data_IF_261215586365
#
_entry.id   IF_261215586365
#
_cell.length_a   1.000
_cell.length_b   1.000
_cell.length_c   1.000
_cell.angle_alpha   90.00
_cell.angle_beta   90.00
_cell.angle_gamma   90.00
#
_symmetry.space_group_name_H-M   'P 1'
#
loop_
_entity.id
_entity.type
_entity.pdbx_description
1 polymer ?
#
# COMPACT_ATOMS: atom_id res chain seq x y z
N UNK A 1 -5.96 9.30 65.57
CA UNK A 1 -6.84 8.64 64.93
C UNK A 1 -6.32 8.11 63.54
N UNK A 2 -5.85 6.88 63.59
CA UNK A 2 -5.75 5.84 62.44
C UNK A 2 -5.00 6.56 60.89
N UNK A 3 -3.69 5.97 60.81
CA UNK A 3 -2.96 4.32 61.09
C UNK A 3 -3.66 3.46 59.83
N UNK A 4 -2.95 3.58 58.47
CA UNK A 4 -2.93 2.76 57.69
C UNK A 4 -1.49 2.35 57.30
N UNK A 5 -0.80 1.28 57.92
CA UNK A 5 0.49 0.65 57.74
C UNK A 5 0.02 -0.26 56.76
N UNK A 6 0.66 0.10 55.28
CA UNK A 6 0.77 -1.01 54.38
C UNK A 6 2.05 -1.61 54.62
N UNK A 7 2.20 -2.68 55.62
CA UNK A 7 3.06 -4.04 55.80
C UNK A 7 2.86 -5.13 54.43
N UNK A 8 4.17 -4.89 54.42
CA UNK A 8 4.23 -6.03 53.60
C UNK A 8 4.27 -6.47 51.78
N UNK A 9 5.47 -6.62 51.31
CA UNK A 9 5.28 -7.42 50.02
C UNK A 9 5.54 -6.35 49.06
N UNK A 10 6.23 -5.68 48.82
CA UNK A 10 6.69 -5.13 47.63
C UNK A 10 7.93 -6.07 47.07
N UNK A 11 8.51 -7.06 47.20
CA UNK A 11 9.67 -7.65 46.70
C UNK A 11 9.54 -8.83 46.22
N UNK A 12 8.20 -9.31 45.97
CA UNK A 12 7.62 -10.20 44.98
C UNK A 12 7.48 -9.77 43.80
N UNK A 13 6.50 -8.37 43.52
CA UNK A 13 6.13 -8.57 42.42
C UNK A 13 7.25 -7.54 41.27
N UNK A 14 8.25 -7.17 41.64
CA UNK A 14 9.28 -6.79 41.09
C UNK A 14 10.01 -8.11 39.95
N UNK A 15 10.19 -8.76 41.19
CA UNK A 15 10.96 -10.12 40.45
C UNK A 15 9.85 -11.42 39.41
N UNK A 16 8.71 -11.16 39.86
CA UNK A 16 8.12 -11.69 38.91
C UNK A 16 7.43 -11.17 37.42
N UNK A 17 7.70 -9.30 37.76
CA UNK A 17 7.95 -8.88 36.24
C UNK A 17 9.04 -8.86 35.29
N UNK A 18 10.00 -8.63 36.44
CA UNK A 18 11.71 -9.21 34.95
C UNK A 18 11.38 -10.87 35.07
N UNK A 19 11.21 -11.66 35.72
CA UNK A 19 11.04 -12.96 34.62
C UNK A 19 10.41 -12.96 33.64
N UNK A 20 8.93 -12.48 33.77
CA UNK A 20 8.41 -12.57 32.75
C UNK A 20 8.59 -11.77 31.66
N UNK A 21 9.10 -10.20 31.79
CA UNK A 21 9.83 -9.63 30.54
C UNK A 21 11.47 -10.67 30.17
N UNK A 22 11.96 -11.15 30.60
CA UNK A 22 13.11 -12.04 30.69
C UNK A 22 12.86 -13.55 29.90
N UNK A 23 11.57 -14.10 30.31
CA UNK A 23 10.90 -14.85 29.58
C UNK A 23 10.85 -14.84 27.77
N UNK A 24 10.68 -13.49 27.64
CA UNK A 24 9.91 -12.98 26.30
C UNK A 24 11.27 -12.83 25.60
N UNK A 25 12.67 -12.74 26.43
CA UNK A 25 13.96 -12.43 25.69
C UNK A 25 14.93 -13.64 25.58
N UNK A 26 14.36 -14.54 26.34
CA UNK A 26 15.07 -16.00 26.48
C UNK A 26 14.53 -17.11 25.29
N UNK A 27 13.17 -16.79 25.21
CA UNK A 27 12.54 -17.63 24.41
C UNK A 27 13.11 -18.24 23.11
N UNK A 28 13.64 -16.96 22.49
CA UNK A 28 14.16 -17.36 21.04
C UNK A 28 15.83 -17.54 21.37
N UNK A 29 16.38 -17.90 22.21
CA UNK A 29 17.45 -18.41 22.36
C UNK A 29 17.66 -20.07 23.12
N UNK A 30 16.49 -20.44 23.92
CA UNK A 30 16.11 -21.21 24.47
C UNK A 30 15.58 -22.38 22.85
N UNK A 31 14.65 -21.60 22.54
CA UNK A 31 13.97 -21.93 21.08
C UNK A 31 15.24 -22.34 19.98
N UNK A 32 16.28 -21.60 19.99
CA UNK A 32 17.53 -22.12 19.28
C UNK A 32 18.59 -23.32 19.59
N UNK A 33 18.37 -23.23 20.93
CA UNK A 33 19.25 -24.46 21.95
C UNK A 33 18.30 -25.87 21.84
N UNK A 34 16.81 -25.74 21.82
CA UNK A 34 16.24 -27.21 21.71
C UNK A 34 15.50 -27.23 20.45
N UNK A 35 15.56 -26.32 19.73
CA UNK A 35 15.30 -26.93 17.76
C UNK A 35 13.98 -26.85 17.51
N UNK A 36 13.19 -26.14 18.10
CA UNK A 36 11.65 -26.11 18.19
C UNK A 36 11.53 -25.12 18.11
N UNK A 37 10.74 -24.69 16.37
CA UNK A 37 10.10 -23.67 16.06
C UNK A 37 8.83 -23.18 16.23
N UNK A 38 8.20 -23.73 17.22
CA UNK A 38 6.99 -23.91 17.46
C UNK A 38 6.33 -22.65 18.33
N UNK A 39 6.80 -21.78 19.24
CA UNK A 39 6.65 -20.72 19.94
C UNK A 39 6.31 -19.47 19.13
N UNK A 40 6.53 -19.10 18.50
CA UNK A 40 6.81 -17.93 17.47
C UNK A 40 5.01 -17.96 17.10
N UNK A 41 4.39 -18.51 17.33
CA UNK A 41 2.80 -18.26 17.19
C UNK A 41 2.13 -18.17 18.25
N UNK A 42 2.62 -18.03 19.00
CA UNK A 42 2.00 -18.13 20.73
C UNK A 42 1.75 -16.24 21.38
N UNK A 43 2.80 -15.25 20.15
CA UNK A 43 2.84 -14.18 20.99
C UNK A 43 2.54 -13.21 19.99
N UNK A 44 2.00 -13.12 19.30
CA UNK A 44 1.66 -12.33 17.96
C UNK A 44 0.41 -11.05 18.63
N UNK A 45 0.34 -11.29 19.38
CA UNK A 45 -0.78 -10.54 20.73
C UNK A 45 0.04 -9.44 21.56
N UNK A 46 1.66 -9.90 21.37
CA UNK A 46 2.79 -9.34 22.30
C UNK A 46 3.38 -8.38 21.28
N UNK A 47 3.35 -7.96 19.43
CA UNK A 47 4.05 -7.34 19.14
C UNK A 47 3.22 -5.94 19.02
N UNK A 48 1.57 -5.87 19.15
CA UNK A 48 1.29 -4.33 19.28
C UNK A 48 1.46 -4.22 20.69
N UNK A 49 2.30 -4.42 21.92
CA UNK A 49 2.32 -4.36 23.08
C UNK A 49 4.27 -4.04 23.20
N UNK A 50 4.59 -4.30 22.28
CA UNK A 50 6.28 -4.07 22.09
C UNK A 50 6.82 -2.85 22.30
N UNK A 51 6.18 -1.79 21.76
CA UNK A 51 6.58 -0.45 22.15
C UNK A 51 6.49 0.10 23.63
N UNK A 52 5.44 -0.09 23.97
CA UNK A 52 5.11 -0.23 25.54
C UNK A 52 5.88 -0.76 26.34
N UNK A 53 6.49 -2.03 26.29
CA UNK A 53 6.97 -2.63 27.40
C UNK A 53 8.43 -2.32 27.47
N UNK A 54 9.26 -1.80 25.93
CA UNK A 54 10.40 -1.27 26.08
C UNK A 54 10.47 0.31 26.27
N UNK A 55 9.47 0.98 26.73
CA UNK A 55 9.31 2.05 27.22
C UNK A 55 9.78 1.49 28.56
N UNK A 56 8.66 1.02 29.38
CA UNK A 56 8.59 0.45 30.81
C UNK A 56 9.49 0.25 31.18
N UNK A 57 10.33 -0.60 30.21
CA UNK A 57 11.95 -0.89 30.69
C UNK A 57 12.95 0.07 30.96
N UNK A 58 13.18 0.76 29.89
CA UNK A 58 14.01 2.34 29.98
C UNK A 58 13.24 2.95 31.09
N UNK A 59 11.92 3.34 31.32
CA UNK A 59 11.95 3.98 32.64
C UNK A 59 12.37 3.12 33.98
N UNK A 60 12.27 2.00 34.02
CA UNK A 60 12.91 1.45 35.26
C UNK A 60 14.39 0.87 34.99
N UNK A 61 15.29 1.28 34.16
CA UNK A 61 16.35 1.22 33.97
C UNK A 61 17.34 2.93 34.19
N UNK A 62 16.11 3.81 34.04
CA UNK A 62 16.60 5.10 34.55
C UNK A 62 16.11 5.24 35.96
N UNK A 63 15.30 4.64 36.47
CA UNK A 63 15.18 5.49 37.93
C UNK A 63 16.10 4.68 38.90
N UNK A 64 16.63 3.31 38.36
CA UNK A 64 17.65 2.86 38.81
C UNK A 64 19.00 3.23 38.49
N UNK A 65 19.28 3.95 37.68
CA UNK A 65 20.48 4.73 37.64
C UNK A 65 20.45 6.33 38.37
N UNK A 66 19.42 6.73 38.29
CA UNK A 66 18.77 7.74 39.33
C UNK A 66 18.86 7.81 40.54
N UNK A 67 18.57 6.00 41.07
CA UNK A 67 18.66 5.67 42.69
C UNK A 67 20.31 5.70 43.43
N UNK A 68 21.11 5.51 42.32
CA UNK A 68 22.30 5.01 42.54
C UNK A 68 23.43 6.41 42.37
N UNK A 69 23.30 7.00 41.79
CA UNK A 69 23.57 8.40 41.14
C UNK A 69 22.96 9.65 42.24
N UNK A 70 22.21 9.27 43.06
CA UNK A 70 21.92 10.17 44.04
C UNK A 70 22.98 10.14 45.45
N UNK A 71 23.56 11.14 46.17
CA UNK A 71 24.56 11.60 46.83
C UNK A 71 24.06 11.05 47.75
N UNK A 72 24.33 10.50 48.64
CA UNK A 72 23.83 10.08 50.36
C UNK A 72 24.39 11.35 51.03
N UNK A 73 23.34 12.34 51.23
CA UNK A 73 23.88 12.92 52.27
C UNK A 73 24.78 12.56 53.56
N UNK A 74 26.01 12.57 53.83
CA UNK A 74 26.40 12.11 55.00
C UNK A 74 26.28 13.07 56.09
N UNK A 75 25.15 12.54 57.12
CA UNK A 75 25.06 13.38 58.39
C UNK A 75 25.19 12.61 59.35
N UNK A 76 26.01 13.27 60.15
CA UNK A 76 26.73 11.97 61.63
C UNK A 76 27.63 11.21 61.43
N UNK A 77 28.80 11.43 61.93
CA UNK A 77 29.79 10.65 62.26
C UNK A 77 28.78 9.78 63.37
N UNK A 78 29.14 8.47 63.63
CA UNK A 78 28.81 7.90 65.28
C UNK A 78 29.74 6.83 64.42
N UNK A 79 30.97 6.35 65.63
CA UNK A 79 31.71 5.30 65.64
C UNK A 79 31.14 4.55 66.58
N UNK A 80 30.11 3.37 65.26
CA UNK A 80 30.03 1.83 66.06
C UNK A 80 30.34 1.10 65.36
N UNK A 81 31.57 -0.18 65.15
CA UNK A 81 31.88 -1.11 64.55
C UNK A 81 31.07 -2.09 64.70
N UNK A 82 30.10 -2.19 63.06
CA UNK A 82 29.85 -3.32 63.03
C UNK A 82 29.89 -4.17 61.19
N UNK A 83 30.46 -5.32 61.38
CA UNK A 83 31.27 -5.74 60.31
C UNK A 83 30.26 -5.49 58.98
N UNK A 84 31.49 -5.09 58.15
CA UNK A 84 31.01 -5.08 56.90
C UNK A 84 30.17 -6.02 56.35
N UNK A 85 28.99 -6.20 55.98
CA UNK A 85 28.21 -7.26 54.86
C UNK A 85 28.83 -6.53 53.33
N UNK A 86 29.79 -7.42 52.96
CA UNK A 86 30.09 -7.59 51.72
C UNK A 86 29.00 -6.82 50.75
N UNK A 87 29.23 -5.89 49.91
CA UNK A 87 27.80 -5.21 49.33
C UNK A 87 27.65 -6.04 48.11
N UNK A 88 26.30 -6.85 47.89
CA UNK A 88 26.21 -8.08 46.96
C UNK A 88 26.65 -7.58 45.67
N UNK A 89 27.27 -8.23 44.58
CA UNK A 89 27.80 -7.23 43.56
C UNK A 89 26.55 -7.02 42.80
N UNK A 90 25.70 -7.63 42.93
CA UNK A 90 24.16 -7.03 41.98
C UNK A 90 23.83 -5.65 42.76
N UNK A 91 24.57 -4.91 43.26
CA UNK A 91 24.72 -3.87 43.75
C UNK A 91 25.36 -2.97 43.57
N UNK A 92 26.33 -3.30 42.80
CA UNK A 92 27.56 -2.76 42.36
C UNK A 92 26.95 -1.90 40.81
N UNK A 93 27.45 -0.56 40.76
CA UNK A 93 27.52 0.52 39.96
C UNK A 93 28.24 -0.34 38.13
N UNK A 94 28.92 -1.47 38.41
CA UNK A 94 29.65 -2.34 37.40
C UNK A 94 28.35 -3.08 37.10
N UNK A 95 27.43 -4.07 37.81
CA UNK A 95 26.32 -4.92 37.02
C UNK A 95 25.77 -3.75 36.29
N UNK A 96 25.29 -3.33 37.13
CA UNK A 96 24.02 -2.03 36.37
C UNK A 96 24.57 -1.54 35.18
N UNK A 97 25.70 -1.31 34.79
CA UNK A 97 25.87 -1.04 33.83
C UNK A 97 26.59 -2.09 32.38
N UNK A 98 26.70 -3.32 33.00
CA UNK A 98 26.65 -4.75 32.03
C UNK A 98 25.00 -5.01 31.43
N UNK A 99 24.08 -4.86 32.47
CA UNK A 99 22.67 -4.70 32.11
C UNK A 99 22.27 -3.95 31.04
N UNK A 100 22.55 -2.42 31.18
CA UNK A 100 22.40 -1.30 30.35
C UNK A 100 22.90 -1.60 29.00
N UNK A 101 23.95 -2.28 28.76
CA UNK A 101 24.53 -2.71 27.50
C UNK A 101 24.24 -3.88 26.96
N UNK A 102 23.82 -5.15 27.97
CA UNK A 102 23.53 -6.17 26.99
C UNK A 102 21.76 -5.78 26.63
N UNK A 103 21.19 -5.21 27.39
CA UNK A 103 19.65 -4.56 26.96
C UNK A 103 19.37 -3.85 25.52
N UNK A 104 20.45 -2.46 25.34
CA UNK A 104 21.02 -2.02 24.47
C UNK A 104 21.38 -2.80 23.03
N UNK A 105 22.10 -4.14 23.56
CA UNK A 105 22.63 -4.65 22.24
C UNK A 105 21.20 -6.00 21.57
N UNK A 106 20.88 -6.40 22.48
CA UNK A 106 19.07 -7.03 22.45
C UNK A 106 18.19 -6.21 21.66
N UNK A 107 18.24 -5.07 22.07
CA UNK A 107 17.13 -3.97 21.34
C UNK A 107 18.07 -3.60 19.89
N UNK A 108 19.26 -3.69 19.83
CA UNK A 108 19.55 -3.38 18.73
C UNK A 108 19.54 -4.66 17.88
N UNK A 109 19.00 -5.83 18.10
CA UNK A 109 19.24 -7.12 17.07
C UNK A 109 18.55 -6.64 16.24
N UNK A 110 17.29 -6.12 15.66
CA UNK A 110 16.78 -5.66 14.47
C UNK A 110 17.57 -5.74 13.42
N UNK A 111 18.68 -4.66 13.70
CA UNK A 111 19.33 -3.93 12.81
C UNK A 111 21.09 -4.74 12.32
N UNK A 112 20.86 -6.02 12.98
CA UNK A 112 22.17 -7.42 13.05
C UNK A 112 21.38 -8.50 12.65
N UNK A 113 20.07 -8.53 12.60
CA UNK A 113 19.68 -9.86 12.34
C UNK A 113 20.02 -10.44 10.94
N UNK A 114 20.04 -9.89 10.09
CA UNK A 114 20.20 -10.11 8.88
C UNK A 114 21.49 -10.84 8.30
N UNK A 115 22.49 -11.01 9.58
CA UNK A 115 23.70 -10.97 9.39
C UNK A 115 23.82 -12.95 9.94
N UNK A 116 23.01 -13.17 10.64
CA UNK A 116 22.53 -14.34 11.49
C UNK A 116 21.35 -15.00 10.86
N UNK A 117 20.86 -14.90 10.04
CA UNK A 117 19.05 -15.38 9.45
C UNK A 117 19.27 -15.09 8.00
N UNK A 118 19.76 -15.41 6.65
CA UNK A 118 19.98 -14.82 5.78
C UNK A 118 18.27 -15.92 4.87
N UNK A 119 17.53 -14.73 4.56
CA UNK A 119 16.51 -15.37 3.92
C UNK A 119 16.18 -16.79 3.06
N UNK A 120 15.24 -17.43 3.65
CA UNK A 120 15.16 -18.80 3.03
C UNK A 120 14.69 -18.29 1.63
N UNK A 121 15.42 -19.17 0.47
CA UNK A 121 15.23 -19.01 -0.94
C UNK A 121 14.23 -20.12 -0.75
N UNK A 122 13.46 -20.12 -1.68
CA UNK A 122 11.87 -20.80 -2.16
C UNK A 122 13.10 -21.48 -3.28
N UNK A 123 13.26 -22.65 -2.88
CA UNK A 123 13.92 -23.69 -4.27
C UNK A 123 12.70 -24.20 -4.64
N UNK A 124 12.02 -23.24 -6.28
CA UNK A 124 11.51 -23.91 -7.24
C UNK A 124 12.08 -24.92 -8.08
N UNK A 125 11.54 -26.02 -7.82
CA UNK A 125 11.34 -27.64 -8.45
C UNK A 125 10.98 -27.09 -10.09
N UNK A 126 11.51 -27.59 -10.99
CA UNK A 126 10.85 -27.22 -12.90
C UNK A 126 9.59 -28.64 -12.25
N UNK A 127 8.16 -27.85 -12.13
CA UNK A 127 7.03 -28.52 -12.35
C UNK A 127 6.94 -28.55 -13.88
N UNK A 128 7.04 -29.64 -14.64
CA UNK A 128 6.13 -29.58 -16.41
C UNK A 128 4.67 -29.31 -16.28
N UNK A 129 4.68 -28.41 -17.13
CA UNK A 129 2.86 -28.19 -17.28
C UNK A 129 2.19 -29.02 -17.90
N UNK A 130 1.44 -29.74 -17.10
CA UNK A 130 -0.24 -29.64 -17.40
C UNK A 130 -1.15 -29.01 -16.79
N UNK A 131 -2.22 -28.12 -17.49
CA UNK A 131 -2.86 -27.29 -17.80
C UNK A 131 -4.71 -28.02 -17.52
N UNK A 132 -4.47 -28.90 -16.50
CA UNK A 132 -5.78 -29.63 -16.09
C UNK A 132 -6.16 -29.39 -14.46
N UNK A 133 -5.36 -28.59 -13.77
CA UNK A 133 -5.70 -28.09 -12.52
C UNK A 133 -6.24 -26.81 -11.91
N UNK A 134 -7.36 -27.45 -11.39
CA UNK A 134 -8.98 -26.25 -11.10
C UNK A 134 -8.80 -25.76 -9.60
N UNK A 135 -9.08 -24.72 -9.26
CA UNK A 135 -9.90 -24.95 -7.68
C UNK A 135 -11.10 -24.82 -7.52
N UNK A 136 -11.82 -25.14 -6.28
CA UNK A 136 -13.42 -24.97 -6.40
C UNK A 136 -13.35 -24.52 -4.45
N UNK A 137 -14.34 -23.89 -4.43
CA UNK A 137 -14.62 -23.00 -2.48
C UNK A 137 -15.93 -23.84 -2.92
N UNK A 138 -16.02 -24.84 -1.60
CA UNK A 138 -17.38 -25.54 -1.07
C UNK A 138 -17.71 -24.58 -0.04
N UNK A 139 -19.22 -24.28 0.21
CA UNK A 139 -19.77 -23.78 1.42
C UNK A 139 -20.79 -25.24 1.77
N UNK A 140 -20.02 -25.34 3.33
CA UNK A 140 -20.21 -26.28 3.80
C UNK A 140 -21.28 -26.45 5.38
N UNK A 141 -22.59 -26.93 5.59
CA UNK A 141 -23.21 -26.52 6.49
C UNK A 141 -22.96 -27.84 7.51
N UNK A 142 -22.77 -27.61 8.85
CA UNK A 142 -22.94 -28.64 9.92
C UNK A 142 -21.57 -28.78 10.28
N UNK A 143 -20.18 -27.87 10.31
CA UNK A 143 -18.74 -27.82 11.05
C UNK A 143 -19.19 -26.75 11.80
N UNK A 144 -18.90 -27.71 13.22
CA UNK A 144 -19.04 -26.35 14.22
C UNK A 144 -17.60 -26.64 15.35
N UNK A 145 -16.49 -27.41 14.89
CA UNK A 145 -15.59 -27.64 15.63
C UNK A 145 -13.97 -27.83 14.67
N UNK A 146 -12.88 -28.32 15.42
CA UNK A 146 -11.37 -28.45 14.66
C UNK A 146 -11.83 -29.94 14.21
N UNK A 147 -12.49 -30.62 14.81
CA UNK A 147 -12.75 -32.02 14.75
C UNK A 147 -13.55 -32.17 13.67
N UNK A 148 -14.63 -31.38 13.06
CA UNK A 148 -15.62 -31.86 12.22
C UNK A 148 -14.82 -31.11 10.87
N UNK A 149 -13.48 -29.96 10.86
CA UNK A 149 -12.73 -29.78 9.57
C UNK A 149 -11.90 -31.01 9.59
N UNK A 150 -10.94 -31.31 10.51
CA UNK A 150 -10.03 -32.42 10.39
C UNK A 150 -10.86 -33.72 9.69
N UNK A 151 -12.39 -34.02 9.90
CA UNK A 151 -13.18 -34.99 9.44
C UNK A 151 -12.95 -34.98 7.90
N UNK A 152 -13.82 -33.71 7.51
CA UNK A 152 -14.18 -33.46 5.72
C UNK A 152 -11.96 -33.58 5.41
N UNK A 153 -11.37 -32.81 5.78
CA UNK A 153 -9.80 -33.10 5.50
C UNK A 153 -9.34 -34.03 5.14
N UNK A 154 -9.58 -35.20 6.01
CA UNK A 154 -9.47 -36.91 5.73
C UNK A 154 -10.15 -37.03 4.72
N UNK A 155 -11.49 -36.98 4.42
CA UNK A 155 -12.16 -37.71 3.83
C UNK A 155 -11.46 -37.29 2.18
N UNK A 156 -10.86 -35.68 2.16
CA UNK A 156 -10.83 -35.26 0.40
C UNK A 156 -9.78 -35.66 0.48
N UNK A 157 -8.42 -36.19 1.23
CA UNK A 157 -7.83 -36.58 1.06
C UNK A 157 -7.63 -38.06 0.78
N UNK A 158 -8.81 -38.58 0.72
CA UNK A 158 -8.79 -40.16 -0.14
C UNK A 158 -9.41 -39.89 -1.73
N UNK A 159 -9.82 -38.78 -1.90
CA UNK A 159 -9.98 -38.31 -3.16
C UNK A 159 -9.01 -38.27 -4.39
N UNK A 160 -8.88 -39.44 -5.36
CA UNK A 160 -8.21 -39.74 -6.25
C UNK A 160 -8.18 -37.98 -7.18
N UNK A 161 -7.00 -37.80 -7.48
CA UNK A 161 -7.24 -36.46 -8.05
C UNK A 161 -7.62 -35.24 -7.56
N UNK A 162 -7.49 -35.01 -6.38
CA UNK A 162 -7.30 -34.03 -5.20
C UNK A 162 -6.10 -33.49 -4.71
N UNK A 163 -5.96 -32.65 -4.94
CA UNK A 163 -3.87 -32.61 -4.91
C UNK A 163 -3.89 -31.37 -3.18
N UNK A 164 -4.81 -30.41 -3.62
CA UNK A 164 -4.66 -29.77 -2.02
C UNK A 164 -5.95 -29.36 -1.69
N UNK A 165 -6.48 -29.37 -0.01
CA UNK A 165 -6.97 -28.80 0.76
C UNK A 165 -6.86 -28.12 1.52
N UNK A 166 -8.20 -27.35 2.19
CA UNK A 166 -7.82 -26.11 3.27
C UNK A 166 -9.42 -25.90 3.49
N UNK A 167 -9.42 -26.89 4.84
CA UNK A 167 -11.26 -26.89 5.19
C UNK A 167 -11.09 -26.16 6.53
N UNK A 168 -12.04 -25.01 6.85
CA UNK A 168 -12.19 -23.94 7.99
C UNK A 168 -13.58 -24.48 8.55
N UNK A 169 -14.23 -24.95 9.89
CA UNK A 169 -14.97 -24.89 10.84
C UNK A 169 -15.66 -23.44 10.77
N UNK A 170 -14.67 -22.29 11.14
CA UNK A 170 -14.82 -21.01 11.30
C UNK A 170 -15.18 -19.99 10.46
N UNK A 171 -15.31 -20.77 9.26
CA UNK A 171 -15.58 -20.33 7.97
C UNK A 171 -16.79 -20.80 6.78
N UNK A 172 -16.94 -22.07 7.97
CA UNK A 172 -17.79 -23.29 7.12
C UNK A 172 -17.45 -23.68 5.84
N UNK A 173 -16.37 -23.45 5.19
CA UNK A 173 -15.91 -23.25 3.83
C UNK A 173 -14.39 -24.65 3.97
N UNK A 174 -14.57 -25.08 2.61
CA UNK A 174 -13.28 -26.03 1.88
C UNK A 174 -12.89 -25.34 0.69
N UNK A 175 -11.33 -24.97 1.06
CA UNK A 175 -11.06 -24.84 -0.82
C UNK A 175 -10.25 -26.30 -1.12
N UNK A 176 -10.46 -26.32 -2.34
CA UNK A 176 -10.02 -27.37 -2.75
C UNK A 176 -9.51 -27.65 -4.28
N UNK A 177 -8.05 -27.78 -4.42
CA UNK A 177 -7.18 -27.56 -5.66
C UNK A 177 -7.80 -29.07 -6.20
N UNK A 178 -7.99 -29.71 -7.40
CA UNK A 178 -8.46 -30.88 -8.05
C UNK A 178 -7.72 -30.59 -9.67
N UNK A 179 -7.04 -32.13 -10.14
CA UNK A 179 -6.93 -32.06 -11.51
C UNK A 179 -8.31 -32.49 -12.15
N UNK A 180 -8.72 -31.96 -12.80
CA UNK A 180 -10.14 -31.78 -13.64
C UNK A 180 -10.27 -33.11 -14.11
N UNK A 181 -9.08 -33.40 -15.20
CA UNK A 181 -8.86 -34.44 -15.98
C UNK A 181 -9.54 -35.95 -15.18
N UNK A 182 -9.13 -35.66 -13.98
CA UNK A 182 -9.12 -37.01 -12.86
C UNK A 182 -10.14 -37.24 -11.83
N UNK A 183 -10.55 -36.40 -12.01
CA UNK A 183 -11.86 -35.79 -10.71
C UNK A 183 -13.01 -34.64 -10.87
N UNK A 184 -14.13 -34.89 -11.22
CA UNK A 184 -15.00 -33.99 -11.23
C UNK A 184 -15.51 -33.34 -9.95
N UNK A 185 -16.76 -32.15 -9.77
CA UNK A 185 -16.82 -31.15 -8.66
C UNK A 185 -17.54 -32.07 -8.04
N UNK A 186 -18.50 -32.54 -8.73
CA UNK A 186 -19.83 -33.59 -8.04
C UNK A 186 -19.40 -34.78 -7.34
N UNK A 187 -18.13 -35.34 -7.38
CA UNK A 187 -17.31 -36.94 -6.58
C UNK A 187 -16.10 -35.87 -5.73
N UNK A 188 -16.13 -34.57 -5.87
CA UNK A 188 -15.99 -33.90 -4.49
C UNK A 188 -16.99 -33.35 -3.61
N UNK A 189 -17.45 -33.26 -4.13
CA UNK A 189 -19.11 -32.89 -3.50
C UNK A 189 -19.67 -34.24 -2.56
N UNK A 190 -19.39 -35.33 -3.44
CA UNK A 190 -20.02 -36.10 -2.72
C UNK A 190 -19.67 -36.91 -1.68
N UNK A 191 -17.97 -36.67 -1.91
CA UNK A 191 -16.86 -36.97 -0.65
C UNK A 191 -17.39 -36.35 0.42
N UNK A 192 -17.36 -34.48 0.01
CA UNK A 192 -17.49 -33.73 1.24
C UNK A 192 -18.87 -34.66 2.01
N UNK A 193 -19.87 -35.08 0.95
CA UNK A 193 -21.35 -35.32 1.78
C UNK A 193 -21.50 -36.45 2.67
N UNK A 194 -20.31 -37.82 2.42
CA UNK A 194 -20.15 -38.78 3.07
C UNK A 194 -20.08 -38.92 4.29
N UNK A 195 -19.13 -37.21 5.00
CA UNK A 195 -18.61 -36.88 5.77
C UNK A 195 -19.95 -36.56 7.18
N UNK A 196 -20.72 -36.82 6.65
CA UNK A 196 -22.60 -36.46 6.85
C UNK A 196 -22.92 -35.01 7.06
N UNK A 197 -21.93 -34.14 6.32
CA UNK A 197 -21.97 -32.16 6.51
C UNK A 197 -23.00 -31.87 4.84
N UNK A 198 -23.39 -31.12 4.56
CA UNK A 198 -24.38 -30.37 3.73
C UNK A 198 -23.38 -29.77 2.75
N UNK A 199 -23.06 -29.61 1.86
CA UNK A 199 -22.35 -28.80 0.71
C UNK A 199 -23.94 -28.26 0.51
N UNK A 200 -23.54 -26.72 0.51
CA UNK A 200 -25.04 -26.01 0.20
C UNK A 200 -24.86 -24.99 -0.87
N UNK A 201 -23.74 -25.07 -1.35
CA UNK A 201 -22.93 -23.92 -2.95
C UNK A 201 -21.52 -24.55 -2.91
N UNK A 202 -21.36 -24.69 -3.84
CA UNK A 202 -19.81 -24.58 -4.48
C UNK A 202 -19.95 -23.26 -5.82
N UNK A 203 -18.16 -23.17 -5.53
CA UNK A 203 -18.31 -22.09 -6.61
C UNK A 203 -16.64 -22.31 -7.26
N UNK A 204 -16.79 -23.21 -8.79
CA UNK A 204 -15.40 -23.00 -9.05
C UNK A 204 -14.58 -21.52 -8.61
N UNK A 205 -13.84 -21.63 -7.96
CA UNK A 205 -12.39 -20.53 -8.40
C UNK A 205 -11.61 -20.66 -9.45
N UNK A 206 -12.18 -20.49 -10.52
CA UNK A 206 -11.84 -19.99 -11.42
C UNK A 206 -10.55 -18.80 -11.39
N UNK A 207 -9.48 -18.96 -11.78
CA UNK A 207 -8.90 -17.77 -11.52
C UNK A 207 -9.69 -16.86 -12.60
N UNK A 208 -10.09 -15.61 -11.91
CA UNK A 208 -11.34 -14.81 -12.32
C UNK A 208 -10.79 -14.42 -13.76
N UNK A 209 -11.46 -14.64 -14.81
CA UNK A 209 -11.58 -14.54 -15.80
C UNK A 209 -11.07 -12.74 -16.36
N UNK A 210 -9.81 -12.50 -15.51
CA UNK A 210 -9.45 -11.34 -16.58
C UNK A 210 -8.06 -11.45 -15.73
N UNK A 211 -6.67 -11.72 -16.49
CA UNK A 211 -5.51 -11.07 -15.95
C UNK A 211 -5.47 -10.15 -15.68
N UNK A 212 -6.54 -9.63 -15.38
CA UNK A 212 -6.31 -7.49 -15.37
C UNK A 212 -6.72 -7.53 -14.19
N UNK A 213 -5.63 -6.55 -13.71
CA UNK A 213 -5.77 -5.88 -12.62
C UNK A 213 -6.73 -4.68 -12.56
N UNK A 214 -7.75 -3.86 -12.13
CA UNK A 214 -7.80 -2.54 -12.42
C UNK A 214 -7.67 -1.62 -10.49
N UNK A 215 -6.89 -0.11 -11.26
CA UNK A 215 -6.50 0.02 -9.99
C UNK A 215 -7.35 1.59 -10.23
N UNK A 216 -7.46 2.31 -8.87
CA UNK A 216 -7.87 3.47 -9.10
C UNK A 216 -6.55 4.78 -9.60
N UNK A 217 -6.62 5.71 -9.89
CA UNK A 217 -5.89 6.27 -10.24
C UNK A 217 -6.20 7.94 -10.17
N UNK A 218 -5.30 8.94 -9.60
CA UNK A 218 -5.77 10.38 -9.79
C UNK A 218 -5.10 10.48 -11.07
N UNK A 219 -5.61 10.46 -12.11
CA UNK A 219 -5.05 10.73 -13.53
C UNK A 219 -6.16 11.79 -14.29
N UNK A 220 -7.17 12.02 -13.21
CA UNK A 220 -7.84 13.52 -14.44
C UNK A 220 -7.16 14.24 -14.40
N UNK A 221 -7.72 15.12 -16.05
CA UNK A 221 -7.48 16.68 -16.25
C UNK A 221 -8.06 17.69 -15.51
N UNK A 222 -7.21 18.50 -14.29
CA UNK A 222 -7.94 19.46 -13.81
C UNK A 222 -8.21 20.56 -15.07
N UNK A 223 -7.43 20.48 -16.21
CA UNK A 223 -8.30 22.06 -16.86
C UNK A 223 -9.70 21.14 -17.71
N UNK A 224 -9.72 20.02 -17.88
CA UNK A 224 -10.44 19.12 -18.60
C UNK A 224 -11.14 18.24 -17.87
N UNK A 225 -11.97 18.13 -16.70
CA UNK A 225 -12.49 17.38 -15.38
C UNK A 225 -13.20 16.17 -15.93
N UNK A 226 -13.87 16.02 -16.95
CA UNK A 226 -14.41 14.65 -18.20
C UNK A 226 -13.63 13.70 -18.67
N UNK A 227 -12.06 14.07 -18.66
CA UNK A 227 -11.01 12.96 -19.39
C UNK A 227 -9.92 12.55 -18.37
N UNK A 228 -9.29 12.06 -18.60
CA UNK A 228 -7.87 11.90 -18.03
C UNK A 228 -6.87 12.66 -18.68
N UNK A 229 -5.90 13.01 -17.92
CA UNK A 229 -4.58 13.63 -18.31
C UNK A 229 -3.59 12.73 -18.82
N UNK A 230 -3.45 12.79 -20.32
CA UNK A 230 -2.70 12.08 -20.93
C UNK A 230 -1.00 12.10 -21.06
N UNK A 231 -0.96 13.67 -21.07
CA UNK A 231 0.83 13.80 -20.69
C UNK A 231 1.58 13.41 -19.70
N UNK A 232 0.62 13.17 -18.15
CA UNK A 232 0.56 12.48 -17.08
C UNK A 232 0.35 11.03 -17.10
N UNK A 233 -0.49 10.28 -18.07
CA UNK A 233 -0.43 9.41 -17.71
C UNK A 233 0.46 8.38 -18.69
N UNK A 234 0.96 8.97 -19.71
CA UNK A 234 1.68 8.21 -20.98
C UNK A 234 3.30 7.43 -20.21
N UNK A 235 3.66 8.28 -19.37
CA UNK A 235 4.81 7.88 -19.49
C UNK A 235 5.05 6.50 -18.23
N UNK A 236 3.95 6.88 -17.28
CA UNK A 236 3.32 5.68 -16.24
C UNK A 236 2.81 4.55 -16.75
N UNK A 237 2.00 4.40 -17.71
CA UNK A 237 1.99 3.56 -18.89
C UNK A 237 2.59 2.73 -19.66
N UNK A 238 3.54 3.90 -20.04
CA UNK A 238 5.24 2.80 -20.67
C UNK A 238 5.96 2.04 -19.71
N UNK A 239 6.19 2.91 -19.07
CA UNK A 239 6.87 1.93 -17.56
C UNK A 239 6.56 0.84 -17.49
N UNK A 240 4.71 0.67 -16.73
CA UNK A 240 4.57 -0.68 -16.72
C UNK A 240 5.20 -1.10 -17.91
N UNK A 241 4.09 -1.13 -19.22
CA UNK A 241 4.65 -2.19 -20.31
C UNK A 241 6.10 -2.66 -20.43
N UNK A 242 7.17 -1.48 -20.20
CA UNK A 242 8.14 -2.12 -20.14
C UNK A 242 8.91 -3.46 -19.09
N UNK A 243 7.80 -3.95 -18.24
CA UNK A 243 7.90 -5.31 -17.63
C UNK A 243 7.37 -6.24 -18.29
N UNK A 244 7.78 -6.47 -19.66
CA UNK A 244 7.56 -7.15 -20.40
C UNK A 244 7.35 -9.07 -20.01
N UNK A 245 8.24 -8.98 -19.27
CA UNK A 245 8.04 -10.30 -18.13
C UNK A 245 7.18 -10.42 -17.20
N UNK A 246 5.67 -9.65 -17.15
CA UNK A 246 4.73 -9.57 -16.12
C UNK A 246 3.84 -8.84 -16.78
N UNK A 247 4.06 -8.60 -18.02
CA UNK A 247 3.01 -6.79 -17.40
C UNK A 247 2.65 -7.48 -19.63
N UNK A 248 1.39 -7.44 -19.68
CA UNK A 248 0.90 -7.74 -21.36
C UNK A 248 0.34 -6.44 -22.18
N UNK A 249 -0.04 -5.37 -21.01
CA UNK A 249 -0.52 -3.92 -21.52
C UNK A 249 -0.89 -3.48 -20.02
N UNK A 250 -1.10 -2.18 -20.25
CA UNK A 250 -1.67 -0.96 -19.24
C UNK A 250 -2.49 -0.18 -20.13
N UNK A 251 -3.45 -0.08 -20.03
CA UNK A 251 -4.70 1.12 -20.08
C UNK A 251 -5.06 1.79 -19.08
N UNK A 252 -5.58 3.43 -19.48
CA UNK A 252 -6.39 4.23 -18.76
C UNK A 252 -7.69 4.53 -19.38
N UNK A 253 -8.47 4.26 -18.30
CA UNK A 253 -9.86 4.58 -18.79
C UNK A 253 -10.03 5.95 -19.26
N UNK A 254 -11.16 6.69 -20.40
CA UNK A 254 -11.37 7.28 -20.76
C UNK A 254 -11.18 8.73 -20.06
N UNK A 255 -12.15 8.51 -18.25
CA UNK A 255 -12.19 9.76 -17.21
C UNK A 255 -10.91 9.73 -16.71
N UNK A 256 -9.83 8.63 -16.87
CA UNK A 256 -8.62 9.52 -16.20
C UNK A 256 -8.68 8.64 -14.35
N UNK A 257 -9.63 7.74 -14.22
CA UNK A 257 -10.26 7.12 -12.88
C UNK A 257 -9.61 6.14 -12.71
N UNK A 258 -9.44 5.44 -13.87
CA UNK A 258 -8.72 3.75 -13.46
C UNK A 258 -8.28 3.28 -14.64
N UNK A 259 -6.68 2.77 -13.86
CA UNK A 259 -5.86 1.85 -14.94
C UNK A 259 -6.26 0.91 -14.53
N UNK A 260 -6.20 0.02 -16.14
CA UNK A 260 -6.08 -1.55 -16.18
C UNK A 260 -5.19 -2.08 -16.79
N UNK A 261 -4.43 -3.12 -15.78
CA UNK A 261 -3.24 -3.68 -16.06
C UNK A 261 -3.60 -4.99 -16.65
N UNK A 262 -3.43 -5.93 -17.94
CA UNK A 262 -3.54 -7.10 -17.74
C UNK A 262 -1.78 -7.81 -17.47
N UNK A 263 -1.69 -8.79 -16.82
CA UNK A 263 -0.60 -9.53 -16.42
C UNK A 263 -0.77 -10.77 -17.31
N UNK A 264 0.65 -11.35 -17.74
CA UNK A 264 0.96 -12.79 -18.12
C UNK A 264 0.37 -13.83 -16.82
N UNK A 265 -0.11 -14.84 -17.56
CA UNK A 265 -1.31 -15.70 -17.06
C UNK A 265 0.02 -16.55 -15.78
N UNK A 266 1.07 -16.15 -15.71
CA UNK A 266 1.98 -17.21 -14.82
C UNK A 266 2.51 -15.76 -13.68
N UNK A 267 2.54 -14.76 -13.56
CA UNK A 267 2.89 -13.77 -12.33
C UNK A 267 2.47 -13.42 -11.34
N UNK A 268 3.54 -14.34 -10.39
CA UNK A 268 2.98 -13.82 -9.01
C UNK A 268 2.66 -12.87 -8.84
N UNK A 269 1.13 -12.66 -7.47
CA UNK A 269 1.15 -11.46 -6.70
C UNK A 269 2.18 -10.53 -6.04
N UNK A 270 3.35 -10.67 -5.20
CA UNK A 270 4.03 -10.34 -4.90
C UNK A 270 4.61 -9.59 -6.28
N UNK A 271 5.18 -9.92 -7.34
CA UNK A 271 5.56 -9.79 -8.86
C UNK A 271 4.71 -8.27 -9.06
N UNK A 272 3.55 -8.39 -9.06
CA UNK A 272 2.25 -7.61 -9.28
C UNK A 272 2.45 -6.94 -8.67
N UNK A 273 2.38 -6.79 -7.39
CA UNK A 273 2.48 -5.40 -6.08
C UNK A 273 4.12 -5.01 -6.06
N UNK A 274 4.91 -5.30 -6.39
CA UNK A 274 6.57 -4.49 -6.13
C UNK A 274 6.35 -3.98 -8.04
N UNK A 275 5.80 -4.20 -9.16
CA UNK A 275 5.82 -3.47 -9.95
C UNK A 275 5.13 -2.70 -9.81
N UNK A 276 4.03 -2.53 -9.30
CA UNK A 276 2.67 -1.26 -9.05
C UNK A 276 3.76 -0.48 -7.75
N UNK A 277 4.19 -0.80 -7.09
CA UNK A 277 4.85 0.43 -6.34
C UNK A 277 5.96 0.85 -6.71
N UNK A 278 6.82 0.14 -7.70
CA UNK A 278 7.72 0.96 -8.16
C UNK A 278 7.69 2.22 -9.27
N UNK A 279 6.23 1.40 -10.20
CA UNK A 279 5.77 2.47 -11.04
C UNK A 279 5.05 3.84 -10.71
N UNK A 280 4.15 3.13 -9.26
CA UNK A 280 3.53 4.51 -8.91
C UNK A 280 4.34 5.59 -8.09
N UNK A 281 5.50 4.82 -7.11
CA UNK A 281 6.67 5.57 -6.47
C UNK A 281 7.73 6.64 -7.66
N UNK A 282 7.77 5.91 -8.65
CA UNK A 282 8.74 6.43 -9.96
C UNK A 282 7.63 8.08 -10.57
N UNK A 283 6.83 7.69 -10.28
CA UNK A 283 5.99 8.64 -11.61
C UNK A 283 4.92 9.59 -9.88
N UNK A 284 5.28 9.19 -8.79
CA UNK A 284 4.08 10.14 -7.72
C UNK A 284 2.90 9.70 -7.99
N UNK A 285 2.49 8.49 -8.41
CA UNK A 285 0.90 8.33 -8.78
C UNK A 285 0.60 7.54 -8.04
N UNK A 286 -0.26 7.12 -6.84
CA UNK A 286 -1.15 6.17 -6.28
C UNK A 286 -2.12 5.38 -7.38
N UNK A 287 -1.38 4.33 -7.27
CA UNK A 287 -2.41 3.47 -7.58
C UNK A 287 -2.74 2.17 -6.58
N UNK A 288 -4.20 2.55 -6.06
CA UNK A 288 -5.16 1.85 -5.24
C UNK A 288 -5.69 0.38 -5.65
N UNK A 289 -5.92 -0.79 -5.85
CA UNK A 289 -6.55 -1.79 -6.06
C UNK A 289 -8.17 -1.19 -5.50
N UNK A 290 -8.95 -1.79 -7.36
CA UNK A 290 -10.43 -2.07 -7.27
C UNK A 290 -10.74 -3.14 -6.65
N UNK A 291 -11.90 -3.07 -5.23
CA UNK A 291 -12.16 -4.41 -5.14
C UNK A 291 -12.72 -5.04 -6.27
N UNK A 292 -13.09 -6.60 -6.05
CA UNK A 292 -13.83 -7.32 -7.28
C UNK A 292 -15.49 -6.63 -7.46
N UNK A 293 -15.53 -6.38 -7.13
CA UNK A 293 -17.08 -6.01 -7.05
C UNK A 293 -17.20 -4.54 -8.02
N UNK A 294 -16.27 -3.39 -7.41
CA UNK A 294 -16.07 -2.39 -8.40
C UNK A 294 -15.71 -2.74 -9.57
N UNK A 295 -14.24 -3.52 -9.86
CA UNK A 295 -13.47 -4.10 -11.11
C UNK A 295 -14.57 -4.77 -11.62
N UNK A 296 -15.57 -5.41 -11.81
CA UNK A 296 -16.70 -5.89 -12.74
C UNK A 296 -17.76 -5.12 -13.43
N UNK A 297 -17.67 -3.57 -12.72
CA UNK A 297 -18.14 -2.52 -13.83
C UNK A 297 -17.29 -2.46 -14.95
N UNK A 298 -16.31 -2.44 -14.78
CA UNK A 298 -15.02 -2.28 -15.86
C UNK A 298 -14.58 -3.51 -16.87
N UNK A 299 -15.02 -4.74 -16.35
CA UNK A 299 -14.69 -5.94 -17.11
C UNK A 299 -15.19 -5.96 -18.34
N UNK A 300 -16.72 -5.59 -18.24
CA UNK A 300 -17.44 -5.33 -19.25
C UNK A 300 -16.90 -4.52 -20.78
N UNK A 301 -16.44 -3.63 -20.40
CA UNK A 301 -15.86 -2.42 -21.30
C UNK A 301 -14.64 -2.81 -21.58
N UNK A 302 -13.75 -3.65 -21.11
CA UNK A 302 -12.02 -3.60 -20.92
C UNK A 302 -11.89 -4.66 -22.29
N UNK A 303 -10.94 -4.61 -23.21
CA UNK A 303 -10.46 -3.79 -23.26
C UNK A 303 -11.16 -3.15 -24.67
N UNK A 304 -12.49 -3.63 -25.19
CA UNK A 304 -13.16 -2.88 -26.47
C UNK A 304 -13.40 -1.57 -25.92
N UNK A 305 -13.48 -0.79 -27.59
CA UNK A 305 -13.78 0.29 -27.80
C UNK A 305 -13.33 1.45 -27.78
N UNK A 306 -14.26 2.67 -27.68
CA UNK A 306 -12.90 4.00 -27.87
C UNK A 306 -12.95 4.85 -25.94
N UNK A 307 -13.04 3.69 -24.74
CA UNK A 307 -13.04 4.00 -23.57
C UNK A 307 -11.85 4.09 -22.94
N UNK A 308 -10.86 2.92 -23.74
CA UNK A 308 -9.40 2.36 -23.15
C UNK A 308 -8.31 3.14 -23.99
N UNK A 309 -6.95 3.52 -23.28
CA UNK A 309 -6.19 4.29 -23.59
C UNK A 309 -4.69 3.25 -23.83
N UNK A 310 -4.01 2.65 -24.49
CA UNK A 310 -2.90 2.35 -24.29
C UNK A 310 -1.78 3.73 -24.24
N UNK A 311 -0.36 3.35 -23.65
CA UNK A 311 0.48 4.37 -23.32
C UNK A 311 0.66 5.61 -24.48
N UNK A 312 0.68 4.95 -26.05
CA UNK A 312 0.51 6.27 -26.81
C UNK A 312 -0.46 6.67 -27.80
N UNK A 313 -1.64 5.94 -27.18
CA UNK A 313 -3.05 5.99 -27.44
C UNK A 313 -3.51 7.29 -26.29
N UNK A 314 -3.17 7.51 -25.52
CA UNK A 314 -3.74 9.06 -24.46
C UNK A 314 -3.45 10.32 -25.00
N UNK A 315 -2.51 10.36 -26.01
CA UNK A 315 -2.46 11.37 -26.55
C UNK A 315 -3.35 12.01 -27.85
N UNK A 316 -4.54 11.27 -28.04
CA UNK A 316 -5.68 11.58 -28.03
C UNK A 316 -6.17 12.60 -26.82
N UNK A 317 -6.43 11.94 -25.74
CA UNK A 317 -6.43 12.11 -24.41
C UNK A 317 -6.34 14.16 -24.38
N UNK A 318 -4.66 13.95 -24.39
CA UNK A 318 -4.14 15.47 -24.50
C UNK A 318 -4.63 16.27 -25.27
N UNK A 319 -4.75 15.86 -26.68
CA UNK A 319 -5.54 16.95 -27.64
C UNK A 319 -6.88 17.10 -27.18
N UNK A 320 -7.54 16.06 -26.74
CA UNK A 320 -9.10 16.65 -26.01
C UNK A 320 -9.06 17.39 -25.15
N UNK A 321 -7.76 17.40 -24.14
CA UNK A 321 -7.69 18.40 -23.55
C UNK A 321 -7.61 19.97 -23.75
N UNK A 322 -6.29 20.31 -24.73
CA UNK A 322 -6.37 21.29 -25.41
C UNK A 322 -7.19 21.90 -25.79
N UNK A 323 -8.21 20.92 -26.39
CA UNK A 323 -9.05 21.21 -27.08
C UNK A 323 -10.56 21.91 -26.39
N UNK A 324 -10.78 21.31 -25.17
CA UNK A 324 -11.35 21.42 -23.99
C UNK A 324 -10.60 23.27 -23.61
N UNK A 325 -9.56 23.14 -23.37
CA UNK A 325 -8.57 24.63 -23.08
C UNK A 325 -8.93 25.69 -23.89
N UNK A 326 -8.73 25.46 -25.21
CA UNK A 326 -9.36 26.36 -26.46
C UNK A 326 -10.59 26.81 -25.85
N UNK A 327 -11.47 25.87 -25.94
CA UNK A 327 -12.88 26.34 -25.95
C UNK A 327 -13.22 27.22 -24.90
N UNK A 328 -12.86 26.67 -23.78
CA UNK A 328 -13.17 27.29 -22.47
C UNK A 328 -12.56 29.22 -22.01
N UNK A 329 -10.49 29.16 -22.83
CA UNK A 329 -10.35 30.16 -23.04
C UNK A 329 -11.52 31.14 -23.68
N UNK A 330 -11.61 30.85 -25.15
CA UNK A 330 -12.47 31.48 -26.15
C UNK A 330 -13.76 32.21 -25.53
N UNK A 331 -14.69 31.08 -24.89
CA UNK A 331 -15.69 31.47 -23.93
C UNK A 331 -15.85 32.52 -23.30
N UNK A 332 -14.28 32.47 -22.46
CA UNK A 332 -13.84 33.88 -21.38
C UNK A 332 -13.70 35.42 -22.81
N UNK A 333 -13.23 34.80 -23.43
CA UNK A 333 -13.17 36.14 -24.74
C UNK A 333 -14.04 36.47 -25.05
N UNK A 334 -15.03 35.74 -25.14
CA UNK A 334 -16.33 36.30 -25.95
C UNK A 334 -17.08 37.08 -25.30
N UNK A 335 -17.60 36.27 -23.35
CA UNK A 335 -18.31 37.20 -22.32
C UNK A 335 -17.83 38.51 -22.41
N UNK A 336 -16.64 39.10 -22.44
CA UNK A 336 -15.84 39.98 -22.39
C UNK A 336 -15.78 40.62 -23.37
N UNK A 337 -16.60 40.29 -24.39
CA UNK A 337 -16.22 41.03 -26.00
C UNK A 337 -14.85 41.48 -26.64
N UNK A 338 -13.93 40.38 -26.39
CA UNK A 338 -12.94 41.09 -26.85
C UNK A 338 -12.33 40.33 -28.00
N UNK A 339 -13.28 39.64 -28.48
CA UNK A 339 -13.06 38.90 -29.74
C UNK A 339 -14.41 38.54 -30.77
N UNK A 340 -13.91 39.11 -31.93
CA UNK A 340 -14.95 39.29 -32.87
C UNK A 340 -15.62 37.51 -33.70
N UNK A 341 -16.59 37.42 -33.64
CA UNK A 341 -17.02 36.38 -34.46
C UNK A 341 -16.34 35.71 -35.71
N UNK A 342 -15.77 36.41 -36.36
CA UNK A 342 -15.13 35.94 -37.11
C UNK A 342 -13.88 35.43 -36.74
N UNK A 343 -13.30 35.31 -35.93
CA UNK A 343 -11.84 35.11 -35.78
C UNK A 343 -12.02 33.66 -34.47
N UNK A 344 -13.28 33.79 -34.27
CA UNK A 344 -13.30 32.47 -32.66
C UNK A 344 -12.91 31.20 -32.98
N UNK A 345 -13.29 30.85 -34.18
CA UNK A 345 -12.91 29.07 -34.69
C UNK A 345 -11.37 29.24 -35.06
N UNK A 346 -10.80 30.43 -35.48
CA UNK A 346 -9.36 30.45 -36.02
C UNK A 346 -8.49 30.57 -34.59
N UNK A 347 -9.08 30.91 -33.63
CA UNK A 347 -8.16 31.83 -32.83
C UNK A 347 -8.10 30.52 -31.73
N UNK A 348 -9.45 29.75 -31.82
CA UNK A 348 -9.54 28.35 -31.05
C UNK A 348 -9.00 27.76 -31.37
N UNK A 349 -8.69 27.22 -32.48
CA UNK A 349 -7.74 26.37 -33.21
C UNK A 349 -6.39 26.54 -33.41
N UNK A 350 -5.32 27.93 -32.93
CA UNK A 350 -3.90 28.22 -32.69
C UNK A 350 -3.83 27.65 -31.21
N UNK A 351 -5.20 28.00 -30.01
CA UNK A 351 -4.48 27.70 -28.71
C UNK A 351 -4.46 26.34 -28.58
N UNK A 352 -5.49 25.72 -29.35
CA UNK A 352 -5.80 24.28 -29.38
C UNK A 352 -4.29 23.62 -29.67
N UNK A 353 -3.89 23.99 -30.53
CA UNK A 353 -2.14 24.28 -31.47
C UNK A 353 -1.05 24.45 -30.31
N UNK A 354 -1.44 25.12 -29.56
CA UNK A 354 -0.24 25.38 -28.59
C UNK A 354 -0.31 24.17 -27.90
N UNK A 355 -1.00 24.23 -26.77
CA UNK A 355 -1.46 23.20 -25.56
C UNK A 355 -0.98 21.54 -26.68
N UNK A 356 -1.56 21.27 -26.93
CA UNK A 356 -0.91 20.05 -28.10
C UNK A 356 0.69 19.82 -28.43
N UNK A 357 0.87 20.97 -28.62
CA UNK A 357 2.33 20.83 -28.99
C UNK A 357 2.95 20.58 -27.66
N UNK A 358 2.78 21.59 -26.51
CA UNK A 358 2.84 21.74 -25.29
C UNK A 358 3.04 19.76 -24.81
N UNK A 359 1.99 19.43 -24.63
CA UNK A 359 1.92 18.06 -24.57
C UNK A 359 2.26 16.96 -24.82
N UNK A 360 2.28 17.34 -26.53
CA UNK A 360 3.24 16.14 -27.34
C UNK A 360 4.24 15.93 -27.24
N UNK A 361 5.18 17.06 -26.63
CA UNK A 361 6.53 17.37 -26.86
C UNK A 361 7.94 17.02 -25.73
N UNK A 362 6.79 16.86 -24.38
CA UNK A 362 7.02 16.66 -23.72
C UNK A 362 8.19 14.75 -23.49
N UNK A 363 9.24 14.77 -22.74
CA UNK A 363 9.68 13.48 -22.46
C UNK A 363 9.16 12.62 -21.11
N UNK A 364 9.07 13.55 -20.07
CA UNK A 364 8.07 13.18 -18.73
C UNK A 364 7.66 14.57 -18.47
N UNK A 365 6.68 13.75 -17.30
CA UNK A 365 5.64 14.69 -16.88
C UNK A 365 6.35 15.90 -16.15
N UNK A 366 7.62 15.42 -15.30
CA UNK A 366 8.57 16.41 -15.28
C UNK A 366 8.91 17.75 -15.63
N UNK A 367 8.78 17.49 -17.38
CA UNK A 367 9.18 18.62 -18.45
C UNK A 367 7.96 19.79 -18.31
N UNK A 368 7.04 19.79 -17.70
CA UNK A 368 5.44 20.72 -17.77
C UNK A 368 6.40 21.65 -16.71
N UNK A 369 7.97 22.31 -16.96
CA UNK A 369 8.26 22.88 -16.09
C UNK A 369 7.83 24.64 -16.59
N UNK A 370 8.00 25.51 -15.18
CA UNK A 370 7.61 26.81 -15.61
C UNK A 370 7.73 27.77 -16.38
N UNK A 371 9.25 27.51 -16.90
CA UNK A 371 9.49 27.35 -18.20
C UNK A 371 8.80 27.45 -19.63
N UNK A 372 8.19 25.79 -19.36
CA UNK A 372 7.17 25.56 -20.41
C UNK A 372 6.37 26.08 -20.12
N UNK A 373 5.33 26.37 -19.21
CA UNK A 373 4.37 27.40 -19.01
C UNK A 373 4.56 28.81 -19.82
N UNK A 374 5.65 29.35 -19.38
CA UNK A 374 5.70 30.81 -19.84
C UNK A 374 5.80 30.60 -21.23
N UNK A 375 6.37 29.56 -21.86
CA UNK A 375 6.67 29.78 -23.27
C UNK A 375 5.50 29.77 -23.76
N UNK A 376 4.26 28.67 -23.29
CA UNK A 376 2.72 28.72 -23.77
C UNK A 376 2.20 30.10 -23.82
N UNK A 377 2.20 31.05 -22.07
CA UNK A 377 1.85 32.25 -22.29
C UNK A 377 1.77 33.00 -23.43
N UNK A 378 3.51 33.24 -23.83
CA UNK A 378 4.29 33.91 -25.13
C UNK A 378 3.66 33.41 -26.09
N UNK A 379 3.52 32.16 -26.09
CA UNK A 379 2.39 32.00 -27.63
C UNK A 379 0.81 32.65 -27.64
N UNK A 380 0.41 32.03 -26.59
CA UNK A 380 -1.04 32.65 -26.35
C UNK A 380 -1.63 33.84 -26.56
N UNK A 381 -0.54 35.18 -26.29
CA UNK A 381 -0.15 36.10 -25.91
C UNK A 381 -0.35 36.44 -27.26
N UNK A 382 1.04 36.04 -28.18
CA UNK A 382 1.44 36.71 -29.34
C UNK A 382 0.22 36.12 -30.52
N UNK A 383 -0.64 34.86 -30.42
CA UNK A 383 -1.52 34.70 -31.23
C UNK A 383 -3.28 35.65 -31.00
N UNK A 384 -2.97 35.72 -29.48
CA UNK A 384 -4.19 37.02 -29.53
C UNK A 384 -4.20 38.36 -29.78
N UNK A 385 -2.99 38.41 -29.90
CA UNK A 385 -2.62 39.96 -30.23
C UNK A 385 -3.09 39.94 -31.77
N UNK A 386 -3.13 38.72 -32.39
CA UNK A 386 -3.46 38.39 -34.13
C UNK A 386 -4.89 39.07 -33.81
N UNK A 387 -5.97 38.53 -32.88
CA UNK A 387 -7.30 38.17 -33.09
C UNK A 387 -8.10 39.49 -32.77
N UNK A 388 -7.47 40.02 -31.41
CA UNK A 388 -7.76 40.88 -30.77
C UNK A 388 -7.52 41.85 -30.24
N UNK A 389 -6.46 42.24 -31.03
CA UNK A 389 -5.76 43.07 -31.22
C UNK A 389 -4.19 44.06 -30.25
N UNK A 390 -3.32 44.30 -30.77
CA UNK A 390 -2.66 44.89 -29.58
C UNK A 390 -2.97 45.63 -29.07
N UNK A 391 -2.48 45.26 -27.60
CA UNK A 391 -2.82 46.33 -26.11
C UNK A 391 -4.36 45.83 -25.85
N UNK A 392 -4.87 45.56 -26.56
CA UNK A 392 -6.49 44.56 -25.69
C UNK A 392 -6.42 43.24 -25.28
N UNK A 393 -5.45 42.83 -25.55
CA UNK A 393 -5.35 41.39 -24.81
C UNK A 393 -5.00 41.64 -23.45
N UNK A 394 -5.84 40.86 -22.54
CA UNK A 394 -5.78 40.61 -21.19
C UNK A 394 -4.25 39.67 -20.91
N UNK A 395 -3.42 40.27 -19.92
CA UNK A 395 -2.27 39.26 -19.66
C UNK A 395 -2.98 37.77 -19.72
N UNK A 396 -2.40 37.00 -20.00
CA UNK A 396 -2.70 35.50 -19.82
C UNK A 396 -1.80 35.06 -18.98
N UNK A 397 -2.00 34.72 -17.69
CA UNK A 397 -1.57 33.86 -16.44
C UNK A 397 -2.10 32.71 -16.00
N UNK A 398 -1.09 31.43 -16.72
CA UNK A 398 -1.75 30.31 -16.44
C UNK A 398 -1.69 29.39 -14.89
N UNK A 399 -2.89 29.37 -14.54
CA UNK A 399 -2.77 28.62 -12.97
C UNK A 399 -2.14 27.24 -13.08
N UNK A 400 -0.81 27.72 -12.54
CA UNK A 400 0.19 26.63 -12.27
C UNK A 400 -0.02 26.01 -11.08
N UNK A 401 -0.54 24.96 -10.50
CA UNK A 401 -1.03 23.85 -9.10
C UNK A 401 0.82 24.07 -8.72
N UNK A 402 0.98 24.85 -7.88
CA UNK A 402 2.04 24.94 -6.57
C UNK A 402 1.80 23.65 -6.12
N UNK A 403 2.83 22.52 -5.72
CA UNK A 403 2.93 21.64 -5.40
C UNK A 403 2.51 21.06 -3.90
N UNK A 404 1.39 22.35 -2.96
CA UNK A 404 1.68 22.46 -1.74
C UNK A 404 -0.02 21.92 -1.68
N UNK A 405 -0.95 21.95 -2.33
CA UNK A 405 -2.44 21.50 -2.01
C UNK A 405 -2.47 19.83 -2.66
N UNK A 406 -2.06 18.56 -2.17
CA UNK A 406 -2.18 17.38 -2.47
C UNK A 406 -2.73 17.19 -0.62
N UNK A 407 -4.54 16.99 -0.79
CA UNK A 407 -4.97 16.89 0.67
C UNK A 407 -6.60 17.66 1.12
N UNK A 408 -6.86 18.10 0.35
CA UNK A 408 -8.37 18.76 1.61
C UNK A 408 -8.89 19.61 -0.63
N UNK A 409 -10.07 19.18 -0.24
CA UNK A 409 -11.39 19.51 -1.09
C UNK A 409 -10.67 21.24 -1.54
N UNK A 410 -10.68 21.57 -2.75
CA UNK A 410 -9.98 22.94 -2.86
C UNK A 410 -11.22 24.08 -2.89
N UNK A 411 -11.87 24.27 -1.31
CA UNK A 411 -11.89 25.50 -1.48
C UNK A 411 -10.76 26.82 -1.30
N UNK A 412 -10.56 27.46 -2.40
CA UNK A 412 -10.16 28.64 -2.90
C UNK A 412 -9.43 29.36 -1.86
N UNK A 413 -9.01 29.37 -0.56
CA UNK A 413 -8.34 30.28 0.35
C UNK A 413 -7.24 31.23 -0.35
N UNK A 414 -8.09 32.33 -0.46
CA UNK A 414 -7.22 33.40 -0.79
C UNK A 414 -6.16 33.91 -0.01
N UNK A 415 -4.89 33.22 0.62
CA UNK A 415 -3.49 34.14 1.10
C UNK A 415 -2.51 34.20 -0.17
N UNK A 416 -2.03 35.59 0.23
CA UNK A 416 -1.43 35.67 -1.16
C UNK A 416 -1.69 36.07 -2.60
N UNK A 417 -2.35 37.51 -3.13
CA UNK A 417 -1.84 38.45 -3.98
C UNK A 417 -1.89 37.83 -5.27
N UNK A 418 -2.32 36.51 -5.63
CA UNK A 418 -1.95 36.14 -6.95
C UNK A 418 -3.98 34.90 -7.26
N UNK A 419 -4.64 36.01 -7.46
CA UNK A 419 -5.75 34.76 -7.83
C UNK A 419 -6.29 34.26 -8.77
N UNK A 420 -6.17 33.54 -9.66
CA UNK A 420 -6.91 32.72 -10.65
C UNK A 420 -8.38 32.36 -10.12
N UNK A 421 -9.01 33.15 -9.00
CA UNK A 421 -10.10 32.84 -8.44
C UNK A 421 -10.68 33.60 -7.93
N UNK A 422 -11.11 34.90 -8.56
CA UNK A 422 -12.27 35.90 -8.31
C UNK A 422 -12.79 36.54 -9.86
N UNK A 423 -13.60 37.05 -10.55
CA UNK A 423 -14.80 36.88 -10.01
C UNK A 423 -16.23 36.09 -10.49
N UNK A 424 -16.86 35.75 -9.49
CA UNK A 424 -18.16 35.23 -10.20
C UNK A 424 -19.40 35.97 -10.87
#
# INVERSE_FOLDING_TARGET
>A
MSGLKLSGTFTGAGFLSAMAASLCCVSPVIALLAGSSSLAASFSWLESARPYLIGVSLVVLAIAWYSKLKPVKTTTMDCNCESPKMASFLQSKAFLAIVTVVAIGLMSFPLYANVFYPEPQPQATPVALNDTKQQVRFAIQGMTCTGCESHVNKELAKVKGVEVFNTSYATNSSLVTFDQAKVDVKTITAAIQKTGYKVTAHNLVTASTSNVSFYKAPLVCQAAPTIGCGSKAKFMLIDLEKHKEAVEGAWLNKKGTVVAIKWLPNTANSKRAEIIQTVSTSHSIELTALASAEAKSYTASFPKGSAWYKGREVDKLSQQEAAIIAKNTIAGYKKEGLIKPAFEKQFEKDIAGIYTNLFLSISSYKDLTTEAYNKVERQIQQAGEKYVGKGKMPHVELCTATSSVFGKEPACSAESGKSCCSKK
#
